data_IF_480440831391
#
_entry.id   IF_480440831391
#
_cell.length_a   1.000
_cell.length_b   1.000
_cell.length_c   1.000
_cell.angle_alpha   90.00
_cell.angle_beta   90.00
_cell.angle_gamma   90.00
#
_symmetry.space_group_name_H-M   'P 1'
#
loop_
_entity.id
_entity.type
_entity.pdbx_description
1 polymer ?
#
# COMPACT_ATOMS: atom_id res chain seq x y z
N UNK A 1 -0.66 -18.80 -12.55
CA UNK A 1 0.26 -17.80 -13.51
C UNK A 1 -0.09 -17.47 -14.57
N UNK A 2 -0.16 -16.44 -15.25
CA UNK A 2 -0.31 -15.88 -16.38
C UNK A 2 0.53 -16.75 -17.51
N UNK A 3 -0.02 -16.72 -18.91
CA UNK A 3 -0.07 -17.27 -19.42
C UNK A 3 1.18 -16.38 -20.62
N UNK A 4 1.48 -15.61 -20.43
CA UNK A 4 2.27 -14.33 -21.43
C UNK A 4 3.06 -13.19 -20.26
N UNK A 5 4.16 -13.46 -20.01
CA UNK A 5 5.21 -12.63 -18.65
C UNK A 5 4.68 -11.08 -19.83
N UNK A 6 4.99 -10.12 -18.85
CA UNK A 6 5.01 -8.60 -19.42
C UNK A 6 6.56 -8.50 -19.50
N UNK A 7 7.27 -8.15 -20.33
CA UNK A 7 8.77 -7.43 -20.57
C UNK A 7 8.09 -6.06 -20.79
N UNK A 8 8.99 -4.89 -19.76
CA UNK A 8 8.92 -3.42 -19.87
C UNK A 8 10.55 -3.23 -19.97
N UNK A 9 10.83 -2.34 -20.92
CA UNK A 9 11.81 -1.36 -21.32
C UNK A 9 11.70 0.43 -21.27
N UNK A 10 11.64 1.14 -19.98
CA UNK A 10 11.79 2.62 -20.33
C UNK A 10 12.86 3.21 -21.51
N UNK A 11 12.47 3.63 -21.85
CA UNK A 11 12.91 4.32 -23.35
C UNK A 11 14.57 5.54 -22.68
N UNK A 12 15.46 5.06 -22.99
CA UNK A 12 16.71 6.09 -22.77
C UNK A 12 17.38 5.45 -21.69
N UNK A 13 16.60 4.05 -21.39
CA UNK A 13 17.44 2.98 -19.89
C UNK A 13 18.15 1.79 -20.59
N UNK A 14 19.06 1.66 -19.97
CA UNK A 14 19.66 0.26 -20.49
C UNK A 14 19.40 -1.16 -19.27
N UNK A 15 18.60 -1.57 -19.05
CA UNK A 15 18.43 -3.17 -18.56
C UNK A 15 17.27 -3.97 -19.11
N UNK A 16 17.51 -5.03 -18.52
CA UNK A 16 16.83 -6.10 -19.29
C UNK A 16 15.68 -6.33 -18.03
N UNK A 17 14.43 -6.83 -18.43
CA UNK A 17 13.64 -6.88 -17.25
C UNK A 17 13.34 -8.41 -16.75
N UNK A 18 14.22 -8.12 -15.71
CA UNK A 18 14.35 -9.62 -14.99
C UNK A 18 12.93 -9.10 -13.36
N UNK A 19 12.27 -8.45 -13.84
CA UNK A 19 10.49 -8.17 -13.24
C UNK A 19 10.83 -6.85 -12.05
N UNK A 20 12.28 -6.25 -12.40
CA UNK A 20 12.02 -4.79 -11.75
C UNK A 20 11.54 -4.00 -12.82
N UNK A 21 11.90 -3.47 -13.96
CA UNK A 21 11.39 -2.63 -14.48
C UNK A 21 9.25 -3.16 -15.53
N UNK A 22 8.81 -3.88 -14.84
CA UNK A 22 7.50 -4.87 -14.74
C UNK A 22 7.13 -4.25 -14.18
N UNK A 23 7.64 -4.33 -12.16
CA UNK A 23 7.04 -4.21 -10.99
C UNK A 23 6.81 -2.59 -11.23
N UNK A 24 7.82 -1.85 -11.69
CA UNK A 24 8.18 -0.07 -11.49
C UNK A 24 6.92 0.14 -12.43
N UNK A 25 6.77 -0.10 -13.75
CA UNK A 25 5.87 0.26 -15.03
C UNK A 25 4.46 -0.03 -13.66
N UNK A 26 4.06 -0.97 -13.67
CA UNK A 26 2.74 -1.43 -12.92
C UNK A 26 2.52 -0.23 -11.75
N UNK A 27 3.49 -0.31 -10.72
CA UNK A 27 3.38 1.17 -9.97
C UNK A 27 3.01 2.23 -10.64
N UNK A 28 3.71 2.52 -11.34
CA UNK A 28 3.38 4.28 -12.32
C UNK A 28 1.92 4.09 -13.35
N UNK A 29 1.52 2.75 -13.49
CA UNK A 29 0.41 2.99 -14.38
C UNK A 29 -1.12 3.06 -13.22
N UNK A 30 -0.51 1.98 -12.58
CA UNK A 30 -1.78 2.48 -11.12
C UNK A 30 -2.00 3.76 -10.98
N UNK A 31 -1.24 4.16 -10.14
CA UNK A 31 -0.80 5.94 -10.20
C UNK A 31 -1.66 6.97 -11.23
N UNK A 32 -1.07 6.36 -12.20
CA UNK A 32 -1.74 7.46 -13.34
C UNK A 32 -3.05 7.30 -13.73
N UNK A 33 -3.83 6.10 -13.34
CA UNK A 33 -4.97 5.92 -13.74
C UNK A 33 -5.81 6.22 -12.22
N UNK A 34 -5.33 6.24 -11.29
CA UNK A 34 -5.71 6.99 -10.16
C UNK A 34 -5.57 8.14 -10.41
N UNK A 35 -5.16 8.73 -10.50
CA UNK A 35 -5.02 10.56 -11.26
C UNK A 35 -5.67 10.98 -12.71
N UNK A 36 -6.32 9.87 -13.40
CA UNK A 36 -6.63 10.12 -14.79
C UNK A 36 -8.44 11.30 -14.48
N UNK A 37 -8.48 11.89 -15.81
CA UNK A 37 -9.76 12.10 -15.60
C UNK A 37 -11.07 11.66 -15.30
N UNK A 38 -10.80 10.65 -15.41
CA UNK A 38 -12.17 9.69 -14.83
C UNK A 38 -12.53 9.32 -13.37
N UNK A 39 -11.63 9.36 -12.47
CA UNK A 39 -11.52 9.63 -11.16
C UNK A 39 -11.78 10.66 -10.57
N UNK A 40 -12.71 10.85 -9.93
CA UNK A 40 -12.69 12.13 -8.87
C UNK A 40 -12.61 12.16 -7.08
N UNK A 41 -12.45 12.67 -6.32
CA UNK A 41 -12.66 12.22 -5.14
C UNK A 41 -11.15 12.56 -4.38
N UNK A 42 -11.36 12.08 -2.83
CA UNK A 42 -9.92 12.13 -2.11
C UNK A 42 -9.40 11.28 -2.70
N UNK A 43 -7.45 11.29 -2.58
CA UNK A 43 -6.78 10.51 -3.20
C UNK A 43 -6.95 9.10 -3.11
N UNK A 44 -7.35 9.10 -1.97
CA UNK A 44 -7.81 7.21 -1.29
C UNK A 44 -9.48 6.77 -0.99
N UNK A 45 -10.12 7.43 -2.05
CA UNK A 45 -11.35 7.15 -1.82
C UNK A 45 -12.15 7.98 -2.93
N UNK A 46 -12.21 7.31 -4.39
CA UNK A 46 -12.26 8.03 -5.20
C UNK A 46 -13.47 7.26 -5.73
N UNK A 47 -14.31 8.28 -6.48
CA UNK A 47 -15.65 8.03 -7.05
C UNK A 47 -15.15 7.93 -8.29
N UNK A 48 -16.14 7.60 -10.13
CA UNK A 48 -16.02 7.26 -11.20
C UNK A 48 -16.71 8.72 -11.33
N UNK A 49 -16.07 9.40 -11.94
CA UNK A 49 -16.38 10.75 -12.40
C UNK A 49 -16.92 10.92 -14.16
N UNK A 50 -18.09 11.77 -14.07
CA UNK A 50 -18.41 11.60 -15.65
C UNK A 50 -18.12 12.20 -16.27
N UNK A 51 -16.82 11.70 -17.43
CA UNK A 51 -16.35 12.54 -18.20
C UNK A 51 -16.98 11.56 -19.74
N UNK A 52 -17.55 12.88 -20.72
CA UNK A 52 -18.05 12.23 -21.99
C UNK A 52 -16.78 12.12 -22.89
N UNK A 53 -15.88 12.60 -23.27
CA UNK A 53 -14.49 12.20 -23.52
C UNK A 53 -14.04 10.69 -23.24
N UNK A 54 -13.93 11.01 -22.47
CA UNK A 54 -13.29 9.51 -21.88
C UNK A 54 -13.84 7.89 -22.19
N UNK A 55 -15.74 8.73 -22.14
CA UNK A 55 -16.17 7.39 -22.79
C UNK A 55 -16.62 7.56 -24.44
N UNK A 56 -16.27 8.25 -25.17
CA UNK A 56 -16.03 8.38 -26.31
C UNK A 56 -14.89 7.29 -26.40
N UNK A 57 -13.78 7.42 -26.30
CA UNK A 57 -12.44 7.13 -26.23
C UNK A 57 -12.28 5.43 -25.67
N UNK A 58 -13.26 5.16 -24.64
CA UNK A 58 -13.36 3.86 -23.83
C UNK A 58 -12.77 3.90 -23.22
N UNK A 59 -12.00 5.05 -22.40
CA UNK A 59 -10.57 5.09 -21.25
C UNK A 59 -11.50 4.25 -20.06
N UNK A 60 -12.48 4.30 -19.71
CA UNK A 60 -13.13 3.66 -18.68
C UNK A 60 -12.85 1.67 -18.91
N UNK A 61 -13.06 1.21 -20.18
CA UNK A 61 -12.66 0.24 -20.13
C UNK A 61 -11.29 -0.20 -20.43
N UNK A 62 -10.41 0.56 -20.96
CA UNK A 62 -9.32 0.71 -21.04
C UNK A 62 -8.52 0.41 -19.46
N UNK A 63 -8.82 1.78 -18.75
CA UNK A 63 -8.26 1.55 -17.21
C UNK A 63 -8.77 0.07 -16.40
N UNK A 64 -10.04 0.07 -16.58
CA UNK A 64 -10.11 -1.18 -16.05
C UNK A 64 -9.24 -2.53 -16.48
N UNK A 65 -9.20 -2.62 -17.67
CA UNK A 65 -8.26 -3.38 -18.41
C UNK A 65 -6.98 -3.79 -17.59
N UNK A 66 -6.41 -2.10 -17.19
CA UNK A 66 -4.93 -2.22 -16.67
C UNK A 66 -4.80 -2.83 -15.43
N UNK A 67 -6.22 -2.28 -14.41
CA UNK A 67 -6.36 -2.70 -13.11
C UNK A 67 -6.47 -4.12 -13.12
N UNK A 68 -7.34 -4.70 -14.01
CA UNK A 68 -7.82 -6.19 -13.76
C UNK A 68 -5.52 -6.78 -14.76
N UNK A 69 -5.58 -6.56 -15.29
CA UNK A 69 -3.95 -6.70 -15.97
C UNK A 69 -2.67 -6.61 -14.50
N UNK A 70 -2.72 -5.90 -14.15
CA UNK A 70 -1.84 -5.59 -12.89
C UNK A 70 -2.28 -6.67 -11.87
N UNK A 71 -3.30 -6.67 -11.85
CA UNK A 71 -4.07 -7.78 -10.26
C UNK A 71 -3.50 -9.25 -11.01
N UNK A 72 -3.69 -9.66 -11.94
CA UNK A 72 -3.17 -10.72 -12.53
C UNK A 72 -1.77 -11.19 -12.76
N UNK A 73 -1.20 -10.21 -12.94
CA UNK A 73 0.25 -10.21 -12.97
C UNK A 73 1.17 -10.23 -11.52
N UNK A 74 -0.05 -9.85 -10.46
CA UNK A 74 0.98 -9.44 -8.76
C UNK A 74 1.56 -8.61 -8.73
N UNK A 75 0.95 -7.27 -9.57
CA UNK A 75 1.42 -5.86 -9.49
C UNK A 75 0.67 -4.93 -8.51
N UNK A 76 0.51 -3.88 -8.12
CA UNK A 76 -0.18 -2.94 -7.63
C UNK A 76 -1.40 -3.07 -7.49
N UNK A 77 -2.41 -3.25 -6.51
CA UNK A 77 -3.80 -3.40 -6.03
C UNK A 77 -4.38 -2.18 -6.29
N UNK A 78 -5.20 -1.45 -7.24
CA UNK A 78 -6.25 -0.36 -7.40
C UNK A 78 -6.34 0.25 -5.49
N UNK A 79 -5.90 0.52 -4.46
CA UNK A 79 -6.41 0.80 -3.48
C UNK A 79 -6.65 2.00 -2.92
N UNK A 80 -8.04 2.71 -4.11
CA UNK A 80 -7.88 4.12 -4.33
C UNK A 80 -9.44 4.70 -4.14
N UNK A 81 -10.14 3.21 -4.58
CA UNK A 81 -11.51 3.58 -4.80
C UNK A 81 -12.15 4.05 -3.44
N UNK A 82 -13.45 4.03 -3.52
CA UNK A 82 -14.23 4.31 -2.75
C UNK A 82 -15.17 3.29 -2.55
N UNK A 83 -15.60 2.90 -0.89
CA UNK A 83 -16.65 1.66 -0.56
C UNK A 83 -18.02 1.58 -1.43
N UNK A 84 -18.23 2.97 -1.91
CA UNK A 84 -19.42 3.25 -2.54
C UNK A 84 -19.05 2.50 -3.97
N UNK A 85 -17.93 2.66 -4.56
CA UNK A 85 -17.56 2.66 -5.92
C UNK A 85 -17.50 0.88 -5.86
N UNK A 86 -16.69 0.45 -4.90
CA UNK A 86 -16.81 -0.99 -4.87
C UNK A 86 -18.17 -1.72 -4.53
N UNK A 87 -18.81 -0.99 -3.24
CA UNK A 87 -20.18 -1.32 -3.58
C UNK A 87 -20.87 -1.79 -5.02
N UNK A 88 -20.78 -0.93 -5.79
CA UNK A 88 -21.44 -1.04 -7.44
C UNK A 88 -21.10 -1.66 -7.79
N UNK A 89 -19.59 -2.38 -7.78
CA UNK A 89 -18.93 -2.86 -8.45
C UNK A 89 -19.12 -4.11 -8.16
N UNK A 90 -19.30 -4.50 -6.52
CA UNK A 90 -19.67 -6.08 -5.50
C UNK A 90 -21.20 -6.08 -6.25
N UNK A 91 -21.60 -5.34 -6.40
CA UNK A 91 -23.50 -5.85 -5.87
C UNK A 91 -24.05 -5.32 -6.83
N UNK A 92 -23.50 -4.02 -7.34
CA UNK A 92 -24.11 -3.73 -8.68
C UNK A 92 -24.92 -2.39 -8.08
N UNK A 93 -25.84 -1.40 -8.94
CA UNK A 93 -26.04 -0.77 -9.01
C UNK A 93 -27.60 -0.81 -7.70
N UNK A 94 -28.30 -1.82 -8.05
CA UNK A 94 -29.81 -2.28 -7.36
C UNK A 94 -29.34 -2.85 -6.17
N UNK A 95 -28.13 -3.00 -5.42
CA UNK A 95 -27.77 -3.77 -3.98
C UNK A 95 -26.64 -2.14 -3.81
N UNK A 96 -26.91 -1.38 -4.17
CA UNK A 96 -25.32 -0.53 -3.22
C UNK A 96 -26.05 0.83 -2.70
N UNK A 97 -25.19 0.54 -1.17
CA UNK A 97 -26.21 1.58 -0.33
C UNK A 97 -25.18 3.14 -0.39
N UNK A 98 -25.80 4.13 -0.87
CA UNK A 98 -25.00 5.18 -0.78
C UNK A 98 -25.20 6.27 0.28
N UNK A 99 -24.28 6.63 0.61
CA UNK A 99 -24.05 7.43 1.73
C UNK A 99 -23.78 8.92 1.57
N UNK A 100 -24.22 10.06 2.24
CA UNK A 100 -23.58 11.39 1.93
C UNK A 100 -22.12 11.41 1.73
N UNK A 101 -21.29 11.04 1.88
CA UNK A 101 -19.88 11.27 1.76
C UNK A 101 -19.64 10.42 0.39
N UNK A 102 -20.33 10.04 -0.27
CA UNK A 102 -20.25 9.61 -1.44
C UNK A 102 -20.56 10.45 -2.74
N UNK A 103 -20.82 11.47 -2.00
CA UNK A 103 -21.24 12.87 -3.21
C UNK A 103 -19.96 13.64 -3.27
N UNK A 104 -19.31 14.11 -4.24
CA UNK A 104 -17.94 14.05 -4.70
C UNK A 104 -17.87 15.71 -4.09
N UNK A 105 -18.92 16.55 -4.95
CA UNK A 105 -19.53 17.74 -5.03
C UNK A 105 -19.84 18.50 -3.60
N UNK A 106 -19.34 19.71 -2.28
CA UNK A 106 -19.94 19.93 -1.71
C UNK A 106 -20.93 20.99 -1.60
N UNK A 107 -20.92 21.39 -2.62
CA UNK A 107 -22.44 22.51 -2.96
C UNK A 107 -23.55 21.64 -2.78
N UNK A 108 -23.60 20.40 -3.56
CA UNK A 108 -24.34 19.26 -3.74
C UNK A 108 -24.99 18.83 -2.13
N UNK A 109 -23.62 17.98 -1.56
CA UNK A 109 -23.58 17.45 -0.54
C UNK A 109 -24.80 18.38 0.79
N UNK A 110 -24.57 19.99 0.95
CA UNK A 110 -25.88 20.86 1.83
C UNK A 110 -26.61 20.78 0.99
N UNK A 111 -27.23 20.83 -0.79
CA UNK A 111 -28.42 20.55 -0.73
C UNK A 111 -28.95 18.99 -0.74
N UNK A 112 -28.28 17.96 -1.26
CA UNK A 112 -28.87 16.32 -0.49
C UNK A 112 -28.95 15.95 0.73
N UNK A 113 -28.58 16.99 1.72
CA UNK A 113 -28.99 16.74 3.28
C UNK A 113 -30.37 16.95 3.60
N UNK A 114 -31.02 17.97 2.60
CA UNK A 114 -32.51 18.23 2.65
C UNK A 114 -33.53 17.62 1.88
N UNK A 115 -32.87 17.04 0.79
CA UNK A 115 -33.91 16.39 0.27
C UNK A 115 -33.10 14.62 0.12
N UNK A 116 -34.57 13.65 0.39
CA UNK A 116 -34.12 12.55 -0.05
C UNK A 116 -34.38 11.96 -1.76
N UNK A 117 -32.71 11.25 -2.02
CA UNK A 117 -33.11 10.54 -3.24
C UNK A 117 -32.85 11.43 -4.52
N UNK A 118 -31.41 10.75 -5.20
CA UNK A 118 -31.90 9.89 -6.63
C UNK A 118 -30.17 9.77 -7.05
N UNK A 119 -29.92 8.45 -7.69
CA UNK A 119 -28.46 8.45 -7.61
C UNK A 119 -28.60 8.39 -9.26
N UNK A 120 -27.99 9.45 -10.25
CA UNK A 120 -28.25 9.99 -10.95
C UNK A 120 -27.60 8.78 -12.31
N UNK A 121 -28.87 8.92 -13.16
CA UNK A 121 -28.49 8.13 -14.50
C UNK A 121 -26.41 8.53 -14.92
N UNK A 122 -26.14 9.68 -14.65
CA UNK A 122 -24.71 10.31 -14.91
C UNK A 122 -23.53 9.22 -15.30
N UNK A 123 -23.83 8.01 -14.00
CA UNK A 123 -22.38 7.24 -13.52
C UNK A 123 -22.75 5.75 -14.58
N UNK A 124 -24.04 5.45 -14.86
CA UNK A 124 -24.14 4.09 -15.30
C UNK A 124 -23.53 3.35 -16.86
N UNK A 125 -23.33 4.62 -17.67
CA UNK A 125 -22.53 3.89 -18.86
C UNK A 125 -20.72 3.70 -18.31
N UNK A 126 -20.28 5.11 -18.01
CA UNK A 126 -18.77 4.97 -17.01
C UNK A 126 -18.87 3.78 -16.71
N UNK A 127 -19.32 3.19 -15.28
CA UNK A 127 -19.51 2.28 -14.99
C UNK A 127 -19.55 1.05 -15.86
N UNK A 128 -21.10 0.79 -16.68
CA UNK A 128 -20.96 -0.26 -17.43
C UNK A 128 -18.99 -0.24 -18.08
N UNK A 129 -18.79 0.72 -19.37
CA UNK A 129 -18.05 0.92 -19.50
C UNK A 129 -16.19 -0.33 -18.96
N UNK A 130 -16.38 0.15 -17.53
CA UNK A 130 -14.99 0.02 -16.34
C UNK A 130 -15.55 -1.49 -16.09
N UNK A 131 -16.30 -1.88 -15.82
CA UNK A 131 -16.83 -3.13 -15.14
C UNK A 131 -16.45 -4.12 -16.56
N UNK A 132 -16.37 -3.73 -17.84
CA UNK A 132 -16.08 -4.60 -18.98
C UNK A 132 -14.98 -4.83 -19.05
N UNK A 133 -14.25 -3.48 -18.44
CA UNK A 133 -12.91 -3.69 -18.55
C UNK A 133 -11.76 -4.80 -17.42
N UNK A 134 -12.84 -4.30 -16.49
CA UNK A 134 -12.27 -5.59 -15.12
C UNK A 134 -12.55 -7.30 -15.32
N UNK A 135 -13.88 -6.78 -16.20
CA UNK A 135 -14.42 -8.60 -16.49
C UNK A 135 -13.14 -9.45 -17.83
N UNK A 136 -12.46 -8.17 -18.29
CA UNK A 136 -11.64 -9.47 -19.28
C UNK A 136 -10.30 -10.11 -18.95
N UNK A 137 -10.09 -9.91 -17.55
CA UNK A 137 -9.38 -11.10 -17.36
C UNK A 137 -10.28 -11.65 -16.19
N UNK A 138 -11.60 -11.84 -15.88
CA UNK A 138 -12.25 -12.21 -14.56
C UNK A 138 -12.30 -11.71 -13.39
N UNK A 139 -11.27 -10.46 -13.14
CA UNK A 139 -11.68 -9.40 -12.18
C UNK A 139 -13.01 -9.40 -11.35
N UNK A 140 -13.71 -9.04 -12.33
CA UNK A 140 -15.02 -8.53 -12.02
C UNK A 140 -15.95 -9.54 -11.20
N UNK A 141 -15.72 -10.51 -12.01
CA UNK A 141 -16.29 -12.07 -11.47
C UNK A 141 -15.64 -12.30 -10.21
N UNK A 142 -14.77 -11.76 -9.67
CA UNK A 142 -13.59 -12.40 -8.42
C UNK A 142 -14.05 -11.48 -7.66
N UNK A 143 -14.42 -10.55 -8.03
CA UNK A 143 -15.20 -9.31 -6.96
C UNK A 143 -16.64 -9.69 -6.74
N UNK A 144 -17.45 -9.61 -7.48
CA UNK A 144 -18.84 -10.38 -7.15
C UNK A 144 -19.13 -11.78 -6.36
N UNK A 145 -18.06 -12.49 -7.02
CA UNK A 145 -17.74 -13.67 -6.03
C UNK A 145 -17.51 -13.71 -4.66
N UNK A 146 -16.70 -12.79 -4.55
CA UNK A 146 -15.91 -12.89 -2.93
C UNK A 146 -15.26 -11.85 -2.83
N UNK A 147 -16.40 -10.79 -2.24
CA UNK A 147 -16.53 -9.46 -2.18
C UNK A 147 -15.53 -8.82 -0.91
N UNK A 148 -15.78 -9.80 0.21
CA UNK A 148 -15.31 -9.42 1.30
C UNK A 148 -13.57 -9.65 0.83
N UNK A 149 -13.35 -10.53 0.38
CA UNK A 149 -11.57 -11.11 -0.17
C UNK A 149 -10.85 -10.07 -1.05
N UNK A 150 -12.15 -9.57 -1.96
CA UNK A 150 -11.56 -8.12 -3.16
C UNK A 150 -11.62 -7.35 -2.47
N UNK A 151 -12.37 -6.76 -1.11
CA UNK A 151 -12.61 -5.54 -0.50
C UNK A 151 -11.28 -4.73 -0.39
N UNK A 152 -10.08 -4.86 0.24
CA UNK A 152 -8.89 -4.67 0.74
C UNK A 152 -8.01 -4.24 -0.49
N UNK A 153 -8.28 -4.62 -1.90
CA UNK A 153 -7.57 -4.89 -3.04
C UNK A 153 -8.42 -3.34 -3.83
N UNK A 154 -8.99 -3.14 -3.62
CA UNK A 154 -9.49 -1.97 -4.19
C UNK A 154 -9.88 -0.87 -3.48
N UNK A 155 -10.47 -1.15 -2.00
CA UNK A 155 -10.40 0.10 -1.00
C UNK A 155 -9.10 0.22 -0.39
N UNK A 156 -9.22 1.41 -0.12
CA UNK A 156 -7.85 2.01 0.81
C UNK A 156 -8.65 1.35 2.03
N UNK A 157 -7.86 0.79 2.91
CA UNK A 157 -8.52 0.23 4.42
C UNK A 157 -7.42 1.53 5.25
N UNK A 158 -8.60 3.05 5.61
CA UNK A 158 -8.30 4.53 6.50
C UNK A 158 -7.68 3.48 7.80
N UNK A 159 -6.30 3.94 7.54
CA UNK A 159 -5.55 4.13 8.93
C UNK A 159 -5.03 2.78 9.30
N UNK A 160 -3.92 2.40 9.46
CA UNK A 160 -3.13 1.24 9.90
C UNK A 160 -3.55 1.25 11.52
N UNK A 161 -4.67 0.79 12.15
CA UNK A 161 -5.24 1.16 13.62
C UNK A 161 -4.65 -0.47 13.72
N UNK A 162 -2.92 -0.25 14.02
CA UNK A 162 -2.38 -1.19 14.65
C UNK A 162 -2.04 -0.96 16.09
N UNK A 163 -1.98 -1.63 17.08
CA UNK A 163 -1.38 -1.17 18.59
C UNK A 163 -0.03 -1.38 18.57
N UNK A 164 0.72 -1.46 19.60
CA UNK A 164 2.38 -2.27 19.65
C UNK A 164 2.42 -3.11 19.33
N UNK A 165 1.77 -3.98 19.77
CA UNK A 165 2.24 -5.74 19.97
C UNK A 165 1.54 -5.68 18.62
N UNK A 166 0.33 -5.62 18.23
CA UNK A 166 0.37 -6.01 16.33
C UNK A 166 1.83 -5.81 15.89
N UNK A 167 1.95 -4.47 15.87
CA UNK A 167 3.42 -3.90 15.52
C UNK A 167 4.42 -5.06 15.05
N UNK A 168 5.00 -4.89 16.40
CA UNK A 168 5.53 -6.05 17.01
C UNK A 168 5.42 -7.61 15.92
N UNK A 169 4.64 -8.45 16.23
CA UNK A 169 3.75 -9.74 15.71
C UNK A 169 3.90 -9.63 14.36
N UNK A 170 3.92 -8.38 13.38
CA UNK A 170 4.19 -8.51 11.68
C UNK A 170 5.92 -8.71 11.67
N UNK A 171 6.77 -8.91 12.89
CA UNK A 171 8.20 -8.86 12.57
C UNK A 171 8.09 -10.01 13.41
N UNK A 172 9.01 -10.56 11.92
CA UNK A 172 9.97 -11.89 12.70
C UNK A 172 11.43 -11.79 13.11
N UNK A 173 11.55 -11.97 14.75
CA UNK A 173 12.66 -11.35 15.27
C UNK A 173 13.77 -12.58 14.92
N UNK A 174 15.54 -12.23 13.75
CA UNK A 174 16.45 -13.17 13.54
C UNK A 174 16.93 -13.15 14.84
N UNK A 175 17.30 -13.60 15.52
CA UNK A 175 18.53 -13.70 16.84
C UNK A 175 20.14 -14.22 16.01
N UNK A 176 21.10 -13.81 16.51
CA UNK A 176 22.33 -14.71 16.60
C UNK A 176 22.11 -16.04 17.84
N UNK A 177 22.81 -16.86 17.61
CA UNK A 177 23.15 -18.05 17.96
C UNK A 177 22.83 -17.82 19.75
N UNK A 178 21.66 -18.67 20.35
CA UNK A 178 21.73 -18.91 21.83
C UNK A 178 22.54 -19.09 22.36
N UNK A 179 22.86 -17.95 23.29
CA UNK A 179 23.90 -18.01 24.72
C UNK A 179 25.18 -17.40 23.82
N UNK A 180 25.14 -16.61 23.12
CA UNK A 180 26.12 -15.89 22.48
C UNK A 180 25.87 -14.33 23.30
N UNK A 181 27.23 -13.58 23.24
CA UNK A 181 26.95 -12.04 23.82
C UNK A 181 26.30 -11.55 22.36
N UNK A 182 26.31 -11.99 21.11
CA UNK A 182 25.38 -11.03 20.02
C UNK A 182 23.96 -11.69 20.85
N UNK A 183 23.31 -12.32 21.33
CA UNK A 183 22.13 -13.29 21.19
C UNK A 183 21.51 -11.98 22.65
N UNK A 184 22.84 -11.80 23.63
CA UNK A 184 22.16 -11.30 24.97
C UNK A 184 21.81 -9.87 24.55
N UNK A 185 23.24 -9.13 23.83
CA UNK A 185 22.62 -7.67 23.28
C UNK A 185 21.08 -7.65 22.06
N UNK A 186 21.20 -8.36 21.43
CA UNK A 186 19.83 -8.59 20.64
C UNK A 186 18.69 -8.87 21.37
N UNK A 187 18.54 -9.19 22.20
CA UNK A 187 17.77 -9.21 23.66
C UNK A 187 17.50 -8.45 23.88
N UNK A 188 18.23 -7.33 24.49
CA UNK A 188 18.10 -5.68 25.16
C UNK A 188 18.04 -4.84 23.52
N UNK A 189 17.94 -5.48 22.25
CA UNK A 189 17.38 -4.25 21.12
C UNK A 189 16.35 -4.40 21.39
N UNK A 190 15.56 -5.87 21.17
CA UNK A 190 14.44 -6.40 21.28
C UNK A 190 13.42 -5.54 21.87
N UNK A 191 13.63 -5.69 23.50
CA UNK A 191 12.92 -5.11 24.90
C UNK A 191 12.93 -3.51 24.05
N UNK A 192 14.47 -2.57 23.56
CA UNK A 192 13.94 -1.42 23.17
C UNK A 192 13.20 -1.00 22.36
N UNK A 193 13.17 -1.93 21.63
CA UNK A 193 11.81 -1.95 20.09
C UNK A 193 10.69 -1.83 20.69
N UNK A 194 10.75 -2.78 21.42
CA UNK A 194 8.76 -3.38 22.16
C UNK A 194 8.67 -1.95 22.73
N UNK A 195 9.79 -1.10 23.47
CA UNK A 195 9.78 -0.23 24.26
C UNK A 195 9.27 1.37 23.63
N UNK A 196 9.96 1.42 22.55
CA UNK A 196 9.69 2.17 21.70
C UNK A 196 8.25 2.58 20.73
N UNK A 197 7.72 1.14 20.51
CA UNK A 197 6.78 0.40 19.61
C UNK A 197 5.66 1.60 21.06
N UNK A 198 5.70 0.95 21.86
CA UNK A 198 4.66 1.75 23.06
C UNK A 198 4.85 3.17 23.17
N UNK A 199 5.79 3.76 23.49
CA UNK A 199 5.98 4.92 23.54
C UNK A 199 5.48 5.89 22.00
N UNK A 200 5.32 4.89 20.78
CA UNK A 200 4.93 5.84 19.81
C UNK A 200 3.67 5.46 19.30
N UNK A 201 2.79 4.43 19.82
CA UNK A 201 1.34 4.25 19.54
C UNK A 201 0.51 5.04 19.66
N UNK A 202 0.23 6.06 20.71
CA UNK A 202 -0.50 7.05 20.14
C UNK A 202 -0.16 8.00 19.45
N UNK A 203 0.84 7.85 18.04
CA UNK A 203 1.21 8.50 16.91
C UNK A 203 1.40 7.70 15.78
N UNK A 204 0.43 7.64 15.40
CA UNK A 204 -0.10 6.47 14.17
C UNK A 204 0.62 6.62 12.42
N UNK A 205 1.36 7.98 12.73
CA UNK A 205 1.88 8.25 11.33
C UNK A 205 3.40 7.83 11.86
N UNK A 206 4.23 7.26 12.33
CA UNK A 206 4.88 6.94 13.01
C UNK A 206 5.20 5.24 13.03
N UNK A 207 4.07 4.60 13.24
CA UNK A 207 3.67 3.47 12.72
C UNK A 207 4.01 3.21 11.18
N UNK A 208 3.24 3.74 10.63
CA UNK A 208 3.13 4.29 9.10
C UNK A 208 4.31 4.71 8.79
N UNK A 209 5.07 5.01 9.15
CA UNK A 209 6.06 5.18 8.87
C UNK A 209 7.72 4.05 9.24
N UNK A 210 7.41 3.81 10.02
CA UNK A 210 7.53 2.14 9.51
C UNK A 210 7.84 1.45 8.94
N UNK A 211 6.66 1.32 8.74
CA UNK A 211 6.02 0.37 7.45
C UNK A 211 6.74 0.96 6.11
N UNK A 212 6.53 1.79 5.88
CA UNK A 212 6.89 2.72 4.30
C UNK A 212 8.51 2.49 4.71
N UNK A 213 9.06 2.98 5.67
CA UNK A 213 10.77 2.70 5.68
C UNK A 213 10.86 1.45 5.21
N UNK A 214 10.34 0.49 5.92
CA UNK A 214 10.64 -1.37 6.05
C UNK A 214 10.46 -2.00 3.88
N UNK A 215 8.74 -1.01 3.51
CA UNK A 215 8.37 -2.03 2.64
C UNK A 215 8.00 -1.26 1.65
N UNK A 216 8.39 0.28 2.02
CA UNK A 216 7.67 1.32 0.52
C UNK A 216 6.60 1.38 0.54
N UNK A 217 5.77 0.67 1.42
CA UNK A 217 4.18 0.76 1.70
C UNK A 217 3.68 1.37 2.72
N UNK A 218 2.76 1.61 2.89
CA UNK A 218 1.68 2.91 3.59
C UNK A 218 0.71 2.15 4.27
N UNK A 219 0.24 0.94 4.07
CA UNK A 219 -0.42 -0.40 4.64
C UNK A 219 -0.56 -1.19 4.29
N UNK A 220 -0.72 -2.26 5.69
CA UNK A 220 -0.41 -3.85 5.13
C UNK A 220 -1.19 -4.23 4.11
N UNK A 221 -0.91 -4.98 2.96
CA UNK A 221 -1.02 -5.33 2.43
C UNK A 221 -2.64 -6.73 2.41
N UNK A 222 -3.28 -6.96 2.05
CA UNK A 222 -4.64 -7.57 2.17
C UNK A 222 -4.49 -9.27 2.11
N UNK A 223 -3.17 -9.46 1.69
CA UNK A 223 -2.64 -10.80 2.03
C UNK A 223 -1.72 -10.84 3.11
N UNK A 224 -0.92 -9.72 3.55
CA UNK A 224 0.07 -9.36 4.37
C UNK A 224 1.19 -9.31 3.50
N UNK A 225 2.25 -8.89 4.46
CA UNK A 225 3.39 -9.14 3.34
C UNK A 225 3.99 -10.53 3.09
N UNK A 226 4.92 -10.79 1.97
CA UNK A 226 5.17 -11.72 1.54
C UNK A 226 6.37 -11.29 0.45
N UNK A 227 7.89 -11.45 0.85
CA UNK A 227 8.34 -11.82 2.22
C UNK A 227 7.68 -11.56 3.38
N UNK A 228 7.35 -12.48 4.79
CA UNK A 228 7.21 -11.72 5.98
C UNK A 228 8.15 -10.69 6.89
N UNK A 229 7.43 -9.44 7.32
CA UNK A 229 8.88 -8.15 7.98
C UNK A 229 9.77 -9.32 8.82
N UNK A 230 10.84 -8.80 8.44
CA UNK A 230 11.89 -9.39 9.34
C UNK A 230 12.85 -8.40 10.33
N UNK A 231 13.06 -8.83 11.13
CA UNK A 231 13.81 -7.97 12.58
C UNK A 231 15.37 -8.42 12.68
N UNK A 232 16.28 -7.54 11.99
CA UNK A 232 17.76 -7.70 12.26
C UNK A 232 18.63 -7.00 13.10
N UNK A 233 19.68 -7.49 13.65
CA UNK A 233 20.90 -6.69 14.65
C UNK A 233 21.90 -6.43 14.32
N UNK A 234 22.56 -5.62 13.84
CA UNK A 234 23.92 -5.23 13.64
C UNK A 234 24.62 -4.82 14.40
N UNK A 235 25.67 -5.86 14.45
CA UNK A 235 27.09 -5.73 15.84
C UNK A 235 27.84 -5.04 15.13
N UNK A 236 28.83 -3.95 16.18
CA UNK A 236 29.63 -3.47 16.06
C UNK A 236 31.16 -3.95 15.38
N UNK A 237 31.44 -4.74 15.90
CA UNK A 237 32.24 -6.26 15.18
C UNK A 237 32.35 -6.42 14.29
N UNK A 238 31.43 -6.28 13.40
CA UNK A 238 31.32 -6.65 11.80
C UNK A 238 31.54 -5.79 10.77
N UNK A 239 32.03 -4.28 11.19
CA UNK A 239 32.11 -3.32 10.42
C UNK A 239 32.85 -2.55 10.78
N UNK A 240 34.52 -2.36 10.19
CA UNK A 240 35.49 -1.50 9.91
C UNK A 240 35.50 0.13 10.47
N UNK A 241 34.33 0.38 9.66
CA UNK A 241 33.37 2.24 9.82
C UNK A 241 32.41 2.01 11.02
N UNK A 242 31.89 1.41 11.86
CA UNK A 242 30.63 1.45 12.66
C UNK A 242 30.54 3.04 13.02
N UNK A 243 31.36 3.87 13.66
CA UNK A 243 31.57 5.04 14.02
C UNK A 243 30.58 5.90 13.00
N UNK A 244 30.70 5.66 11.56
CA UNK A 244 29.95 6.78 11.12
C UNK A 244 28.50 5.94 9.91
N UNK A 245 27.90 4.86 10.96
CA UNK A 245 26.79 3.91 9.82
C UNK A 245 25.69 3.72 11.14
N UNK A 246 25.91 4.08 12.36
CA UNK A 246 24.93 3.74 13.53
C UNK A 246 23.60 4.12 13.50
N UNK A 247 22.82 3.98 12.07
CA UNK A 247 21.60 4.16 11.37
C UNK A 247 20.84 2.91 11.37
N UNK A 248 19.63 2.96 11.46
CA UNK A 248 18.89 1.20 10.96
C UNK A 248 18.37 1.52 9.35
N UNK A 249 18.81 0.33 9.00
CA UNK A 249 18.84 -0.02 7.37
C UNK A 249 17.24 -0.78 7.27
N UNK A 250 16.79 -0.31 5.76
CA UNK A 250 15.79 -0.98 5.56
C UNK A 250 15.92 -1.78 4.12
N UNK A 251 15.87 -3.20 4.36
CA UNK A 251 16.04 -4.15 2.75
C UNK A 251 14.43 -3.76 2.47
N UNK A 252 13.80 -3.08 1.47
CA UNK A 252 12.39 -3.01 0.70
C UNK A 252 12.51 -4.12 0.42
N UNK A 253 12.73 -4.88 -0.55
CA UNK A 253 12.71 -6.30 -1.01
C UNK A 253 12.97 -7.26 -0.58
N UNK A 254 13.34 -7.59 0.63
CA UNK A 254 13.38 -8.51 1.14
C UNK A 254 12.13 -8.25 3.18
N UNK A 255 11.76 -7.04 2.79
CA UNK A 255 11.32 -6.40 3.96
C UNK A 255 11.74 -6.83 5.17
N UNK A 256 13.29 -6.29 5.52
CA UNK A 256 13.83 -7.19 6.25
C UNK A 256 14.61 -5.28 7.14
N UNK A 257 14.13 -4.86 8.31
CA UNK A 257 14.54 -3.82 8.99
C UNK A 257 15.87 -4.53 9.83
N UNK A 258 16.91 -3.66 9.83
CA UNK A 258 18.32 -4.10 10.32
C UNK A 258 18.74 -2.51 11.71
N UNK A 259 18.25 -3.02 12.84
CA UNK A 259 19.12 -2.13 13.75
C UNK A 259 19.87 -1.87 14.17
N UNK A 260 20.91 -1.19 14.43
CA UNK A 260 22.19 -1.02 15.32
C UNK A 260 22.01 -1.71 16.60
N UNK A 261 22.86 -2.28 17.33
CA UNK A 261 22.86 -2.58 18.76
C UNK A 261 23.30 -1.38 19.36
N UNK A 262 22.89 -0.61 20.37
CA UNK A 262 22.98 0.41 20.93
C UNK A 262 23.13 -0.35 22.34
N UNK A 263 23.88 0.86 22.98
CA UNK A 263 23.99 0.64 24.52
C UNK A 263 23.06 1.34 25.66
N UNK A 264 21.66 1.63 25.22
CA UNK A 264 21.36 2.49 25.91
C UNK A 264 19.32 2.68 25.04
N UNK A 265 18.95 2.60 25.58
CA UNK A 265 17.27 3.22 24.84
C UNK A 265 17.19 4.76 24.60
N UNK A 266 17.68 5.46 25.14
CA UNK A 266 17.57 6.91 24.42
C UNK A 266 18.64 6.71 23.14
N UNK A 267 20.14 6.44 22.70
CA UNK A 267 20.82 6.32 21.67
C UNK A 267 20.11 5.61 20.58
N UNK A 268 18.93 3.96 21.08
CA UNK A 268 18.31 3.65 20.30
C UNK A 268 17.46 4.26 19.87
N UNK A 269 16.48 5.04 20.41
CA UNK A 269 15.28 5.86 20.00
C UNK A 269 15.74 7.18 19.32
N UNK A 270 16.68 7.60 19.43
CA UNK A 270 17.26 9.10 19.22
C UNK A 270 17.54 8.11 17.04
N UNK A 271 18.55 7.07 17.19
CA UNK A 271 18.86 6.21 15.86
C UNK A 271 17.19 6.08 15.28
N UNK A 272 15.98 5.55 15.60
CA UNK A 272 15.12 5.20 15.33
C UNK A 272 14.62 6.64 14.16
N UNK A 273 14.35 7.69 15.64
CA UNK A 273 13.84 8.97 15.37
C UNK A 273 14.39 9.32 13.54
N UNK A 274 15.50 9.60 14.36
CA UNK A 274 16.47 10.26 13.02
C UNK A 274 16.21 9.57 11.98
N UNK A 275 16.01 8.41 12.14
CA UNK A 275 15.85 7.32 10.27
C UNK A 275 14.40 7.39 9.75
N UNK A 276 13.27 7.73 10.64
CA UNK A 276 11.94 7.83 10.11
C UNK A 276 11.77 9.22 9.77
N UNK A 277 12.30 10.37 10.70
CA UNK A 277 12.14 11.30 10.25
C UNK A 277 13.00 11.95 8.88
N UNK A 278 14.11 11.61 8.59
CA UNK A 278 15.44 11.87 7.76
C UNK A 278 14.64 10.82 6.06
N UNK A 279 13.39 10.76 6.19
CA UNK A 279 12.50 9.48 5.37
C UNK A 279 13.13 9.54 4.34
N UNK A 280 14.01 8.29 3.69
CA UNK A 280 14.38 8.33 2.26
C UNK A 280 16.19 8.22 1.97
N UNK A 281 16.73 8.98 2.80
CA UNK A 281 18.35 8.72 1.99
C UNK A 281 19.42 8.05 2.13
N UNK A 282 18.92 5.91 2.63
CA UNK A 282 19.01 5.15 3.25
C UNK A 282 19.03 4.18 2.43
N UNK A 283 17.62 3.78 1.54
CA UNK A 283 17.37 3.07 1.07
C UNK A 283 18.53 2.61 -0.62
N UNK A 284 19.12 1.68 -0.27
CA UNK A 284 20.07 0.99 -1.44
C UNK A 284 21.53 1.38 -1.32
N UNK A 285 22.32 0.93 -0.31
CA UNK A 285 23.62 0.53 -1.61
C UNK A 285 23.57 -0.78 -1.43
#
# INVERSE_FOLDING_TARGET
MAEHPLFVRFSGEKGIDDGGPSREFMRIIIQAVSESSIFEGESRRKMLLQNLLAEENGDYETYGKIIAYCLVHGGPAPTFMSEFLFGLLAYGPDSADPTIDDIVDDEYKQQVQKIEISTDISIEKSLKQFTKGLKCLGVLDRIRNYPDAMRGLFVHKSDLVVDAVEMDNMFVVEFSEEGSNKYINELRIQTYWRDYLLEIEDTPDKFKSILVFVTSLDSVPPLGFSPPLKLKFRHPEADENFSVFATPYANTCFNTLSIPVTETYNAFKEVMDNALDLGCLFTDH
#
